data_IF_578188760333
#
_entry.id   IF_578188760333
#
_cell.length_a   1.000
_cell.length_b   1.000
_cell.length_c   1.000
_cell.angle_alpha   90.00
_cell.angle_beta   90.00
_cell.angle_gamma   90.00
#
_symmetry.space_group_name_H-M   'P 1'
#
loop_
_entity.id
_entity.type
_entity.pdbx_description
1 polymer ?
#
# COMPACT_ATOMS: atom_id res chain seq x y z
N UNK A 1 19.66 72.10 35.11
CA UNK A 1 19.91 73.33 34.72
C UNK A 1 19.54 73.07 33.32
N UNK A 2 18.60 73.80 32.81
CA UNK A 2 17.94 74.57 31.49
C UNK A 2 17.56 73.77 29.99
N UNK A 3 16.57 73.44 29.30
CA UNK A 3 15.33 74.14 29.10
C UNK A 3 15.58 75.22 28.27
N UNK A 4 14.96 74.58 27.03
CA UNK A 4 14.19 75.76 25.89
C UNK A 4 13.86 74.93 25.05
N UNK A 5 11.80 74.55 24.51
CA UNK A 5 11.44 75.44 24.33
C UNK A 5 10.03 75.01 23.63
N UNK A 6 9.36 75.33 24.32
CA UNK A 6 7.58 75.36 24.12
C UNK A 6 6.31 74.70 23.16
N UNK A 7 5.07 74.85 24.20
CA UNK A 7 3.81 74.78 22.89
C UNK A 7 3.58 73.39 21.98
N UNK A 8 2.82 72.46 22.19
CA UNK A 8 1.36 72.28 22.81
C UNK A 8 0.50 72.62 21.46
N UNK A 9 -0.74 72.15 20.73
CA UNK A 9 -1.78 70.70 21.29
C UNK A 9 -2.47 70.61 20.13
N UNK A 10 -2.98 69.10 20.08
CA UNK A 10 -4.37 68.24 19.30
C UNK A 10 -4.73 69.23 17.82
N UNK A 11 -4.67 68.01 16.89
CA UNK A 11 -6.33 67.71 16.28
C UNK A 11 -6.33 68.12 14.68
N UNK A 12 -6.56 67.70 13.75
CA UNK A 12 -7.59 67.67 12.78
C UNK A 12 -7.54 67.13 11.52
N UNK A 13 -7.19 66.01 10.78
CA UNK A 13 -8.24 65.42 9.61
C UNK A 13 -7.71 66.28 8.51
N UNK A 14 -7.48 65.51 7.38
CA UNK A 14 -7.74 65.51 5.66
C UNK A 14 -6.85 66.53 4.80
N UNK A 15 -6.91 66.18 3.18
CA UNK A 15 -7.35 65.69 2.39
C UNK A 15 -5.98 65.33 1.32
N UNK A 16 -6.34 64.42 0.12
CA UNK A 16 -6.02 64.57 -0.97
C UNK A 16 -5.97 62.57 -1.52
N UNK A 17 -6.27 62.00 -2.65
CA UNK A 17 -7.45 62.44 -3.74
C UNK A 17 -7.66 61.24 -4.30
N UNK A 18 -8.98 61.00 -4.72
CA UNK A 18 -9.71 59.75 -5.95
C UNK A 18 -8.85 59.13 -6.95
N UNK A 19 -9.08 57.88 -7.18
CA UNK A 19 -10.11 57.57 -8.31
C UNK A 19 -10.96 56.62 -7.75
N UNK A 20 -12.67 56.10 -7.89
CA UNK A 20 -13.26 55.17 -7.78
C UNK A 20 -13.89 54.85 -9.07
N UNK A 21 -13.81 53.47 -9.38
CA UNK A 21 -14.66 52.95 -10.11
C UNK A 21 -15.83 51.79 -9.35
N UNK A 22 -16.55 51.88 -10.53
CA UNK A 22 -17.84 50.86 -9.66
C UNK A 22 -17.47 49.36 -9.84
N UNK A 23 -18.05 48.41 -8.17
CA UNK A 23 -18.46 47.28 -8.19
C UNK A 23 -19.50 47.50 -8.13
N UNK A 24 -20.45 47.38 -9.60
CA UNK A 24 -21.85 46.55 -10.04
C UNK A 24 -21.78 45.39 -9.27
N UNK A 25 -23.31 44.92 -8.64
CA UNK A 25 -23.61 44.06 -8.62
C UNK A 25 -24.22 43.61 -9.65
N UNK A 26 -23.15 43.05 -10.38
CA UNK A 26 -23.73 41.81 -11.35
C UNK A 26 -24.14 40.27 -10.68
N UNK A 27 -25.37 40.09 -10.39
CA UNK A 27 -25.54 38.32 -10.26
C UNK A 27 -25.19 37.81 -11.41
N UNK A 28 -24.11 36.94 -10.92
CA UNK A 28 -23.53 36.04 -11.64
C UNK A 28 -24.23 34.60 -10.56
N UNK A 29 -24.33 33.49 -11.66
CA UNK A 29 -25.22 32.41 -10.63
C UNK A 29 -23.65 31.96 -10.44
N UNK A 30 -23.98 30.77 -9.30
CA UNK A 30 -23.24 29.80 -8.81
C UNK A 30 -23.05 28.64 -9.83
N UNK A 31 -21.77 28.81 -9.83
CA UNK A 31 -21.77 26.96 -10.65
C UNK A 31 -22.44 26.01 -10.15
N UNK A 32 -23.36 25.45 -11.00
CA UNK A 32 -24.26 24.62 -10.19
C UNK A 32 -23.52 23.58 -9.01
N UNK A 33 -24.53 22.73 -7.60
CA UNK A 33 -24.60 22.01 -6.94
C UNK A 33 -24.50 20.86 -8.07
N UNK A 34 -23.23 20.53 -8.57
CA UNK A 34 -23.17 19.34 -8.79
C UNK A 34 -22.41 18.29 -7.90
N UNK A 35 -23.38 17.73 -7.12
CA UNK A 35 -23.18 16.85 -6.05
C UNK A 35 -22.30 15.68 -6.40
N UNK A 36 -21.29 15.40 -6.02
CA UNK A 36 -20.65 14.60 -6.33
C UNK A 36 -21.38 13.06 -6.35
N UNK A 37 -21.21 12.77 -8.11
CA UNK A 37 -21.81 11.37 -8.40
C UNK A 37 -20.80 9.99 -7.20
N UNK A 38 -22.01 9.91 -5.88
CA UNK A 38 -21.32 9.11 -5.18
C UNK A 38 -21.06 7.86 -5.65
N UNK A 39 -20.16 6.89 -5.26
CA UNK A 39 -19.85 5.67 -5.75
C UNK A 39 -21.03 4.63 -5.72
N UNK A 40 -21.72 3.87 -7.12
CA UNK A 40 -22.94 3.13 -7.12
C UNK A 40 -22.83 1.93 -5.72
N UNK A 41 -23.85 1.86 -5.36
CA UNK A 41 -24.66 0.99 -4.72
C UNK A 41 -23.54 -0.77 -4.90
N UNK A 42 -23.14 -0.90 -5.54
CA UNK A 42 -22.53 -1.79 -5.72
C UNK A 42 -21.74 -2.52 -4.41
N UNK A 43 -21.50 -3.59 -3.76
CA UNK A 43 -20.30 -4.18 -2.95
C UNK A 43 -19.09 -4.13 -3.87
N UNK A 44 -18.03 -3.57 -2.89
CA UNK A 44 -16.52 -4.33 -3.15
C UNK A 44 -16.09 -5.50 -3.53
N UNK A 45 -16.50 -6.41 -3.54
CA UNK A 45 -16.10 -7.53 -3.38
C UNK A 45 -14.68 -7.72 -3.93
N UNK A 46 -13.72 -7.87 -2.81
CA UNK A 46 -12.21 -8.66 -3.52
C UNK A 46 -10.77 -7.77 -3.25
N UNK A 47 -11.09 -6.68 -3.13
CA UNK A 47 -9.72 -5.43 -2.50
C UNK A 47 -9.18 -5.22 -0.54
N UNK A 48 -9.92 -6.50 0.06
CA UNK A 48 -9.55 -6.87 1.26
C UNK A 48 -8.42 -6.34 2.40
N UNK A 49 -7.20 -6.07 1.39
CA UNK A 49 -6.18 -5.37 2.07
C UNK A 49 -5.10 -5.20 0.71
N UNK A 50 -3.81 -4.54 1.41
CA UNK A 50 -3.04 -4.49 -0.33
C UNK A 50 -2.58 -5.68 -0.77
N UNK A 51 -2.76 -5.17 -1.95
CA UNK A 51 -2.98 -6.53 -2.91
C UNK A 51 -3.82 -6.91 -3.13
N UNK A 52 -5.43 -6.75 -2.79
CA UNK A 52 -6.35 -7.14 -2.78
C UNK A 52 -6.87 -8.54 -2.44
N UNK A 53 -5.93 -9.30 -1.73
CA UNK A 53 -6.05 -10.48 -1.20
C UNK A 53 -5.14 -11.66 -0.41
N UNK A 54 -5.36 -12.42 0.25
CA UNK A 54 -4.22 -13.09 1.35
C UNK A 54 -3.37 -14.02 0.64
N UNK A 55 -3.74 -14.23 -1.11
CA UNK A 55 -2.67 -14.31 -1.68
C UNK A 55 -1.38 -13.37 -2.22
N UNK A 56 -2.05 -11.87 -2.09
CA UNK A 56 -1.10 -10.96 -2.11
C UNK A 56 -0.66 -11.05 -3.97
N UNK A 57 -1.73 -11.59 -4.42
CA UNK A 57 -1.78 -11.21 -6.24
C UNK A 57 -2.05 -9.82 -6.25
N UNK A 58 -2.38 -8.71 -6.19
CA UNK A 58 -2.89 -7.56 -6.59
C UNK A 58 -4.01 -7.84 -7.35
N UNK A 59 -4.66 -8.88 -7.56
CA UNK A 59 -5.74 -9.36 -8.86
C UNK A 59 -7.02 -8.85 -7.59
N UNK A 60 -8.08 -8.03 -8.47
CA UNK A 60 -9.29 -7.77 -8.35
C UNK A 60 -9.99 -8.61 -9.31
N UNK A 61 -11.01 -9.73 -8.15
CA UNK A 61 -12.00 -10.23 -8.85
C UNK A 61 -13.14 -10.19 -9.34
N UNK A 62 -13.54 -10.48 -10.65
CA UNK A 62 -14.77 -9.66 -11.14
C UNK A 62 -14.92 -8.41 -11.40
N UNK A 63 -13.80 -7.97 -11.32
CA UNK A 63 -13.78 -6.27 -11.43
C UNK A 63 -13.44 -6.27 -13.06
N UNK A 64 -14.67 -6.69 -14.07
CA UNK A 64 -14.76 -6.09 -15.56
C UNK A 64 -14.52 -4.83 -15.38
N UNK A 65 -13.50 -4.14 -15.50
CA UNK A 65 -13.44 -2.80 -15.70
C UNK A 65 -13.52 -2.27 -17.16
N UNK A 66 -14.93 -1.73 -17.44
CA UNK A 66 -15.18 -1.28 -18.98
C UNK A 66 -14.24 -0.03 -18.77
N UNK A 67 -12.95 0.15 -19.19
CA UNK A 67 -12.19 1.44 -18.92
C UNK A 67 -12.91 2.46 -19.87
N UNK A 68 -13.35 3.44 -19.57
CA UNK A 68 -13.05 4.52 -20.83
C UNK A 68 -11.82 4.29 -21.17
N UNK A 69 -11.65 4.96 -22.51
CA UNK A 69 -10.51 4.94 -23.03
C UNK A 69 -9.80 6.10 -22.85
N UNK A 70 -11.13 7.33 -22.32
CA UNK A 70 -10.08 8.56 -21.45
C UNK A 70 -10.78 8.62 -19.82
N UNK A 71 -9.58 8.17 -19.11
CA UNK A 71 -9.70 8.08 -17.43
C UNK A 71 -10.04 9.75 -17.13
N UNK A 72 -11.47 9.65 -16.44
CA UNK A 72 -11.76 10.46 -15.73
C UNK A 72 -11.95 10.58 -14.29
N UNK A 73 -11.71 11.65 -13.40
CA UNK A 73 -11.74 11.30 -12.28
C UNK A 73 -13.49 11.69 -11.71
N UNK A 74 -13.60 10.73 -11.16
CA UNK A 74 -14.80 10.73 -10.44
C UNK A 74 -15.57 11.59 -9.67
N UNK A 75 -14.59 11.02 -8.79
CA UNK A 75 -14.63 11.85 -6.94
C UNK A 75 -12.82 12.09 -6.91
N UNK A 76 -13.04 12.85 -6.00
CA UNK A 76 -11.34 13.62 -5.78
C UNK A 76 -11.76 13.47 -3.76
N UNK A 77 -11.03 13.06 -2.82
CA UNK A 77 -11.01 13.82 -1.60
C UNK A 77 -9.51 14.28 -0.70
N UNK A 78 -9.53 15.07 -0.24
CA UNK A 78 -8.02 15.87 1.14
C UNK A 78 -8.04 14.74 2.27
N UNK A 79 -7.08 13.97 2.33
CA UNK A 79 -7.16 13.25 3.44
C UNK A 79 -6.18 14.17 4.46
N UNK A 80 -7.11 15.12 5.54
CA UNK A 80 -5.81 16.20 6.36
C UNK A 80 -4.62 15.72 7.49
N UNK A 81 -3.54 14.65 6.47
CA UNK A 81 -2.80 14.53 7.31
C UNK A 81 -1.31 14.19 6.43
N UNK A 82 -0.36 14.23 6.75
CA UNK A 82 0.92 14.30 6.41
C UNK A 82 1.52 13.45 5.36
N UNK A 83 0.77 12.51 5.39
CA UNK A 83 1.13 10.93 4.41
C UNK A 83 0.37 9.93 4.31
N UNK A 84 -0.19 9.73 3.18
CA UNK A 84 -1.10 8.47 2.47
C UNK A 84 -0.43 7.32 2.33
N UNK A 85 -0.31 6.24 3.28
CA UNK A 85 -0.10 4.66 3.06
C UNK A 85 -0.94 4.19 1.91
N UNK A 86 -0.73 3.04 1.63
CA UNK A 86 -1.75 2.14 0.79
C UNK A 86 -3.15 2.34 1.10
N UNK A 87 -4.13 2.44 0.12
CA UNK A 87 -5.33 2.23 0.15
C UNK A 87 -6.13 0.72 0.23
N UNK A 88 -6.90 0.74 0.75
CA UNK A 88 -7.66 -0.52 0.80
C UNK A 88 -9.28 0.29 0.91
N UNK A 89 -9.89 -0.61 -0.53
CA UNK A 89 -11.52 -0.53 -1.13
C UNK A 89 -12.18 -1.17 -0.07
N UNK A 90 -13.15 -0.90 0.19
CA UNK A 90 -14.06 -2.12 0.58
C UNK A 90 -15.61 -1.68 0.62
N UNK A 91 -16.54 -2.30 0.97
CA UNK A 91 -17.88 -2.14 0.78
C UNK A 91 -18.20 -1.32 1.61
N UNK A 92 -17.63 -0.68 2.75
CA UNK A 92 -17.72 0.09 3.60
C UNK A 92 -17.03 1.39 3.75
N UNK A 93 -16.35 1.78 2.70
CA UNK A 93 -15.71 2.84 2.09
C UNK A 93 -14.18 2.23 2.05
N UNK A 94 -13.43 3.86 1.93
CA UNK A 94 -12.04 3.76 1.15
C UNK A 94 -11.24 3.89 2.34
N UNK A 95 -10.20 3.05 2.94
CA UNK A 95 -9.42 2.88 4.08
C UNK A 95 -8.34 3.07 3.62
N UNK A 96 -7.49 4.29 4.63
CA UNK A 96 -6.46 5.12 4.21
C UNK A 96 -5.61 4.66 5.28
N UNK A 97 -4.44 4.14 5.27
CA UNK A 97 -3.03 3.80 6.45
C UNK A 97 -2.48 5.30 6.11
N UNK A 98 -2.49 5.88 7.41
CA UNK A 98 -1.75 7.47 6.99
C UNK A 98 -1.05 7.41 8.11
N UNK A 99 -0.02 7.41 7.89
CA UNK A 99 1.35 7.90 8.85
C UNK A 99 1.98 7.47 9.84
N UNK A 100 2.66 8.05 11.04
CA UNK A 100 3.68 7.61 11.77
C UNK A 100 2.54 6.74 12.74
N UNK A 101 1.65 7.53 13.41
CA UNK A 101 1.12 6.90 14.37
C UNK A 101 -0.80 6.52 14.63
N UNK A 102 -0.83 6.80 13.34
CA UNK A 102 -2.40 7.22 12.74
C UNK A 102 -2.82 6.38 11.97
N UNK A 103 -3.94 4.96 12.16
CA UNK A 103 -4.76 4.44 11.17
C UNK A 103 -5.80 5.37 10.60
N UNK A 104 -6.21 6.02 10.07
CA UNK A 104 -7.58 6.84 9.42
C UNK A 104 -8.16 6.29 8.32
N UNK A 105 -9.12 6.02 9.33
CA UNK A 105 -10.39 5.31 7.71
C UNK A 105 -11.70 6.49 7.43
N UNK A 106 -11.86 6.27 6.41
CA UNK A 106 -12.76 7.03 5.73
C UNK A 106 -13.96 6.06 5.35
N UNK A 107 -15.22 6.89 5.50
CA UNK A 107 -16.60 5.74 5.28
C UNK A 107 -17.23 5.65 4.24
N UNK A 108 -17.71 5.13 3.46
CA UNK A 108 -18.39 5.05 2.09
C UNK A 108 -19.57 6.43 2.84
N UNK A 109 -20.77 5.91 3.53
CA UNK A 109 -21.82 6.52 4.25
C UNK A 109 -21.78 7.70 4.47
N UNK A 110 -20.85 8.81 4.93
CA UNK A 110 -20.50 9.67 5.22
C UNK A 110 -19.18 10.15 4.90
N UNK A 111 -19.20 11.21 4.13
CA UNK A 111 -17.59 11.47 3.82
C UNK A 111 -17.01 12.36 4.63
N UNK A 112 -18.21 12.97 5.68
CA UNK A 112 -17.88 13.81 6.61
C UNK A 112 -17.68 13.66 8.45
N UNK A 113 -17.73 11.87 7.95
CA UNK A 113 -17.57 11.16 9.86
C UNK A 113 -16.34 10.31 9.01
N UNK A 114 -15.19 11.15 9.61
CA UNK A 114 -13.87 9.91 9.62
C UNK A 114 -13.99 9.56 10.98
N UNK A 115 -12.94 8.19 11.03
CA UNK A 115 -13.01 7.38 11.71
C UNK A 115 -11.27 7.18 12.00
N UNK A 116 -10.67 7.71 13.14
CA UNK A 116 -9.65 7.55 13.61
C UNK A 116 -9.25 6.98 14.53
N UNK A 117 -8.25 5.81 14.41
CA UNK A 117 -7.40 4.61 15.54
C UNK A 117 -6.46 4.97 14.94
N UNK A 118 -5.84 5.23 16.21
CA UNK A 118 -4.06 5.28 16.50
C UNK A 118 -3.54 3.67 16.89
N UNK A 119 -2.57 3.83 15.82
CA UNK A 119 -1.89 2.30 15.97
C UNK A 119 -1.10 2.45 16.73
N UNK A 120 -0.28 3.12 17.64
CA UNK A 120 0.08 3.41 18.59
C UNK A 120 1.66 3.36 18.56
N UNK A 121 2.01 3.18 16.89
CA UNK A 121 3.62 3.52 17.17
C UNK A 121 3.75 3.62 15.53
N UNK A 122 5.01 4.47 15.50
CA UNK A 122 5.88 5.79 14.65
C UNK A 122 5.49 4.80 13.09
N UNK A 123 5.47 3.46 12.91
CA UNK A 123 5.18 3.11 11.58
C UNK A 123 4.18 1.58 11.59
N UNK A 124 2.70 1.89 11.86
CA UNK A 124 2.11 0.51 11.44
C UNK A 124 2.27 0.05 10.32
N UNK A 125 1.07 -0.88 10.09
CA UNK A 125 1.23 -1.72 9.26
C UNK A 125 0.05 -0.91 8.38
N UNK A 126 -0.44 -1.38 6.55
CA UNK A 126 -1.51 -0.97 5.87
C UNK A 126 -2.15 -2.27 6.40
N UNK A 127 -3.97 -1.61 6.71
CA UNK A 127 -5.04 -2.46 7.27
C UNK A 127 -5.35 -3.39 6.01
N UNK A 128 -5.64 -4.84 6.89
CA UNK A 128 -6.80 -5.70 6.60
C UNK A 128 -7.88 -5.17 6.92
N UNK A 129 -9.38 -6.06 6.02
CA UNK A 129 -10.55 -5.89 6.34
C UNK A 129 -11.13 -7.52 5.91
N UNK A 130 -11.94 -7.73 7.00
CA UNK A 130 -13.19 -8.91 7.35
C UNK A 130 -14.03 -8.26 7.87
N UNK A 131 -14.90 -8.56 7.34
CA UNK A 131 -16.49 -8.86 8.19
C UNK A 131 -17.10 -8.42 8.75
N UNK A 132 -16.49 -6.69 8.64
CA UNK A 132 -16.57 -5.38 9.10
C UNK A 132 -15.57 -4.89 10.17
N UNK A 133 -14.26 -5.86 10.37
CA UNK A 133 -13.35 -5.74 11.30
C UNK A 133 -12.25 -5.49 10.96
N UNK A 134 -12.02 -4.46 10.75
CA UNK A 134 -10.30 -3.28 10.55
C UNK A 134 -9.34 -4.42 11.40
N UNK A 135 -8.21 -4.76 10.80
CA UNK A 135 -6.83 -5.21 11.43
C UNK A 135 -5.90 -4.63 11.08
N UNK A 136 -5.12 -4.08 11.86
CA UNK A 136 -3.76 -3.21 11.44
C UNK A 136 -2.34 -3.38 12.84
N UNK A 137 -1.39 -3.49 12.51
CA UNK A 137 -0.50 -3.55 13.15
C UNK A 137 0.31 -2.28 13.26
N UNK A 138 1.30 -2.14 14.85
CA UNK A 138 1.77 -1.23 15.31
C UNK A 138 2.76 -1.54 16.34
N UNK A 139 3.05 -0.75 17.31
CA UNK A 139 3.13 -1.74 18.53
C UNK A 139 2.33 -2.63 19.27
N UNK A 140 1.23 -2.94 18.59
CA UNK A 140 0.23 -4.03 19.10
C UNK A 140 -0.31 -4.47 17.99
N UNK A 141 -0.63 -5.81 17.53
CA UNK A 141 -1.87 -5.96 16.41
C UNK A 141 -3.18 -5.89 17.05
N UNK A 142 -4.10 -4.86 16.69
CA UNK A 142 -5.27 -4.50 16.48
C UNK A 142 -6.21 -4.24 15.69
N UNK A 143 -7.47 -4.86 16.13
CA UNK A 143 -8.64 -5.24 15.66
C UNK A 143 -9.79 -4.43 15.85
N UNK A 144 -10.12 -3.39 15.39
CA UNK A 144 -11.22 -2.69 14.94
C UNK A 144 -12.90 -2.83 14.17
N UNK A 145 -13.65 -2.86 15.13
CA UNK A 145 -15.00 -3.21 14.38
C UNK A 145 -15.64 -1.63 13.84
N UNK A 146 -15.28 -1.67 12.40
CA UNK A 146 -15.91 -0.62 11.54
C UNK A 146 -17.45 0.04 11.60
N UNK A 147 -18.23 -1.23 11.76
CA UNK A 147 -19.74 -0.62 11.73
C UNK A 147 -20.07 -0.30 13.17
N UNK A 148 -19.34 -1.55 14.24
CA UNK A 148 -20.01 -0.90 15.49
C UNK A 148 -19.34 0.48 16.66
N UNK A 149 -18.54 0.55 15.45
CA UNK A 149 -17.12 2.05 16.13
C UNK A 149 -16.61 1.49 17.55
N UNK A 150 -16.17 0.32 17.65
CA UNK A 150 -15.33 0.16 18.17
C UNK A 150 -13.64 -0.87 18.56
N UNK A 151 -12.93 -0.88 18.85
CA UNK A 151 -12.04 -2.05 19.41
C UNK A 151 -12.25 -2.90 19.79
N UNK A 152 -12.34 -3.93 18.83
CA UNK A 152 -12.68 -5.30 19.42
C UNK A 152 -11.70 -6.14 20.70
N UNK A 153 -10.41 -5.93 20.38
CA UNK A 153 -9.22 -6.02 20.56
C UNK A 153 -7.83 -5.58 20.25
N UNK A 154 -7.08 -5.79 20.98
CA UNK A 154 -5.73 -4.88 20.80
C UNK A 154 -4.74 -5.82 21.87
N UNK A 155 -3.84 -6.75 20.86
CA UNK A 155 -2.90 -7.53 21.42
C UNK A 155 -1.63 -6.80 21.30
N UNK A 156 -0.77 -6.74 22.22
CA UNK A 156 0.37 -6.87 22.28
C UNK A 156 1.45 -8.01 22.10
N UNK A 157 2.23 -8.31 20.77
CA UNK A 157 3.37 -9.05 21.31
C UNK A 157 4.43 -9.01 22.06
N UNK A 158 4.13 -9.87 23.11
CA UNK A 158 5.11 -9.92 24.14
C UNK A 158 6.37 -10.30 23.88
N UNK A 159 7.69 -9.84 24.25
CA UNK A 159 9.39 -10.64 24.02
C UNK A 159 9.15 -11.63 24.44
N UNK A 160 9.63 -13.38 24.47
CA UNK A 160 9.74 -14.05 24.55
C UNK A 160 10.26 -14.59 26.12
N UNK A 161 10.13 -15.53 26.86
CA UNK A 161 10.86 -15.78 27.62
C UNK A 161 12.20 -15.93 28.04
N UNK A 162 13.09 -15.45 28.35
CA UNK A 162 14.45 -15.00 28.19
C UNK A 162 14.90 -13.87 27.71
N UNK A 163 14.03 -13.10 26.68
CA UNK A 163 14.28 -11.74 26.32
C UNK A 163 14.24 -10.84 27.50
N UNK A 164 15.20 -9.55 27.34
CA UNK A 164 15.41 -8.48 28.57
C UNK A 164 14.22 -7.42 27.68
N UNK A 165 14.64 -7.37 26.37
CA UNK A 165 13.94 -6.36 26.05
C UNK A 165 11.98 -5.93 26.63
N UNK A 166 12.28 -4.78 27.01
CA UNK A 166 11.07 -4.71 27.44
C UNK A 166 9.79 -3.47 26.41
N UNK A 167 10.16 -3.94 25.09
CA UNK A 167 10.01 -3.20 24.14
C UNK A 167 8.58 -3.95 23.79
N UNK A 168 7.57 -3.95 23.08
CA UNK A 168 6.41 -5.01 22.14
C UNK A 168 7.36 -4.97 20.78
N UNK A 169 6.98 -5.80 20.57
CA UNK A 169 7.25 -6.67 19.12
C UNK A 169 6.39 -5.45 18.23
N UNK A 170 6.95 -4.69 17.30
CA UNK A 170 6.53 -3.73 16.20
C UNK A 170 5.81 -5.41 15.38
N UNK A 171 4.66 -4.79 14.52
CA UNK A 171 3.90 -5.36 13.36
C UNK A 171 3.98 -4.31 12.51
N UNK A 172 4.63 -4.83 11.37
CA UNK A 172 4.25 -3.29 10.10
C UNK A 172 4.28 -3.65 8.89
N UNK A 173 4.63 -4.73 8.37
CA UNK A 173 3.64 -5.52 7.59
C UNK A 173 2.12 -6.08 8.02
N UNK A 174 1.47 -5.56 6.69
CA UNK A 174 0.10 -5.55 6.17
C UNK A 174 -0.33 -7.58 7.11
N UNK A 175 -1.05 -7.56 8.06
CA UNK A 175 -1.57 -8.67 8.49
C UNK A 175 -2.51 -9.62 7.31
N UNK A 176 -2.49 -10.58 7.40
CA UNK A 176 -3.33 -11.43 7.10
C UNK A 176 -4.45 -12.13 7.37
N UNK A 177 -6.01 -11.95 7.15
CA UNK A 177 -7.05 -12.20 8.46
C UNK A 177 -7.63 -13.24 6.81
N UNK A 178 -8.01 -14.63 8.08
CA UNK A 178 -8.85 -15.59 7.24
C UNK A 178 -10.11 -15.26 8.50
N UNK A 179 -11.19 -16.65 8.16
CA UNK A 179 -12.35 -16.55 8.98
C UNK A 179 -12.44 -16.55 10.59
N UNK A 180 -11.34 -17.43 11.19
CA UNK A 180 -11.06 -17.35 12.37
C UNK A 180 -9.48 -17.19 12.63
N UNK A 181 -8.68 -16.17 12.19
CA UNK A 181 -7.26 -16.71 12.64
C UNK A 181 -6.66 -15.09 11.51
N UNK A 182 -6.05 -14.03 12.48
CA UNK A 182 -5.13 -13.50 11.97
C UNK A 182 -3.63 -13.85 12.37
N UNK A 183 -3.06 -14.11 11.04
CA UNK A 183 -1.64 -13.95 10.79
C UNK A 183 -0.64 -12.87 10.43
N UNK A 184 0.56 -12.69 11.13
CA UNK A 184 1.18 -11.27 11.08
C UNK A 184 2.84 -11.73 11.07
N UNK A 185 4.01 -11.26 10.76
CA UNK A 185 4.94 -10.97 10.48
C UNK A 185 5.48 -9.47 11.72
N UNK A 186 5.75 -10.43 13.45
CA UNK A 186 6.61 -9.49 13.81
C UNK A 186 8.66 -9.30 13.66
N UNK A 187 8.55 -8.19 14.11
CA UNK A 187 10.03 -7.66 13.74
C UNK A 187 10.97 -7.36 15.45
N UNK A 188 11.85 -8.44 15.76
CA UNK A 188 12.23 -8.25 17.34
C UNK A 188 13.65 -7.33 17.02
N UNK A 189 13.62 -6.18 17.98
CA UNK A 189 15.21 -5.46 17.84
C UNK A 189 16.21 -6.17 17.89
N UNK A 190 16.23 -7.26 18.62
CA UNK A 190 17.22 -7.72 18.89
C UNK A 190 17.19 -9.38 18.48
N UNK A 191 16.31 -10.07 18.05
CA UNK A 191 15.45 -11.39 18.35
C UNK A 191 15.39 -11.75 16.76
N UNK A 192 15.32 -11.14 15.56
CA UNK A 192 15.11 -11.05 14.37
C UNK A 192 13.52 -10.92 14.05
N UNK A 193 12.74 -12.00 13.36
CA UNK A 193 11.66 -12.13 12.42
C UNK A 193 10.78 -13.26 12.84
N UNK A 194 9.69 -13.48 13.74
CA UNK A 194 8.37 -14.56 13.97
C UNK A 194 7.31 -13.80 13.08
N UNK A 195 6.83 -15.38 12.82
CA UNK A 195 5.44 -15.27 12.60
C UNK A 195 4.40 -15.68 13.81
N UNK A 196 3.19 -15.20 13.68
CA UNK A 196 2.49 -15.14 14.34
C UNK A 196 1.16 -15.65 13.94
N UNK A 197 0.00 -16.71 14.69
CA UNK A 197 -1.15 -16.71 14.51
C UNK A 197 -1.68 -16.36 15.45
N UNK A 198 -3.07 -15.14 15.51
CA UNK A 198 -4.21 -15.23 16.51
C UNK A 198 -5.44 -16.27 16.32
N UNK A 199 -5.96 -15.50 17.23
CA UNK A 199 -7.51 -16.44 16.99
C UNK A 199 -8.48 -14.24 16.53
N UNK A 200 -8.68 -13.99 15.52
CA UNK A 200 -9.52 -13.18 15.31
C UNK A 200 -10.59 -12.83 16.39
N UNK A 201 -11.06 -13.17 17.04
CA UNK A 201 -12.75 -13.00 17.62
C UNK A 201 -12.03 -12.34 18.66
N UNK A 202 -10.92 -12.68 19.49
CA UNK A 202 -10.47 -12.04 20.51
C UNK A 202 -8.76 -11.67 20.82
N UNK A 203 -8.32 -11.82 19.60
CA UNK A 203 -6.52 -11.68 19.59
C UNK A 203 -5.90 -12.62 20.46
N UNK A 204 -6.53 -13.56 20.65
CA UNK A 204 -5.60 -14.56 21.45
C UNK A 204 -4.35 -14.90 20.69
N UNK A 205 -3.26 -15.21 21.38
CA UNK A 205 -2.29 -15.88 20.60
C UNK A 205 -2.40 -17.30 20.45
N UNK A 206 -2.52 -18.41 19.37
CA UNK A 206 -2.42 -19.18 18.89
C UNK A 206 -1.29 -19.68 18.86
N UNK A 207 -0.15 -19.31 18.36
CA UNK A 207 0.69 -19.98 18.37
C UNK A 207 2.13 -18.83 17.93
N UNK A 208 3.24 -19.28 17.30
CA UNK A 208 4.22 -18.42 17.14
C UNK A 208 5.78 -19.28 16.30
N UNK A 209 6.25 -18.56 15.60
CA UNK A 209 7.03 -19.40 14.81
C UNK A 209 8.30 -18.45 14.20
N UNK A 210 9.10 -18.59 15.06
CA UNK A 210 10.40 -17.97 14.47
C UNK A 210 11.24 -18.21 13.09
N UNK A 211 11.27 -17.57 12.64
CA UNK A 211 11.87 -17.51 11.08
C UNK A 211 13.30 -17.43 10.86
N UNK A 212 13.97 -16.16 11.17
CA UNK A 212 15.09 -15.75 11.03
C UNK A 212 15.32 -14.61 12.52
N UNK A 213 16.75 -15.14 12.67
CA UNK A 213 17.29 -13.65 13.84
C UNK A 213 18.16 -12.79 13.07
N UNK A 214 17.81 -12.92 11.58
CA UNK A 214 18.36 -11.16 10.63
C UNK A 214 16.99 -10.49 10.63
N UNK A 215 16.70 -9.35 10.94
CA UNK A 215 16.00 -8.55 10.27
C UNK A 215 16.78 -7.16 9.22
N UNK A 216 15.92 -7.08 8.37
CA UNK A 216 16.51 -6.00 7.56
C UNK A 216 15.18 -4.97 7.79
N UNK A 217 15.45 -3.67 7.89
CA UNK A 217 14.26 -2.82 8.15
C UNK A 217 13.81 -2.31 7.14
N UNK A 218 12.64 -3.06 6.87
CA UNK A 218 11.79 -3.28 5.35
C UNK A 218 10.59 -4.66 6.16
N UNK A 219 9.42 -4.09 5.32
CA UNK A 219 8.07 -4.51 5.74
C UNK A 219 7.95 -6.25 5.48
N UNK A 220 7.56 -7.38 6.21
CA UNK A 220 7.80 -8.43 6.06
C UNK A 220 5.93 -9.21 6.21
N UNK A 221 5.66 -9.63 4.96
CA UNK A 221 4.33 -9.99 4.41
C UNK A 221 4.18 -11.25 4.25
N UNK A 222 3.60 -11.78 5.11
CA UNK A 222 3.00 -13.47 4.85
C UNK A 222 1.55 -13.44 3.98
N UNK A 223 1.56 -14.89 2.92
CA UNK A 223 0.87 -15.05 2.21
C UNK A 223 0.16 -16.28 2.58
N UNK A 224 -0.81 -16.37 2.23
CA UNK A 224 -1.94 -17.44 2.71
C UNK A 224 -2.30 -18.38 1.96
N UNK A 225 -2.25 -19.81 1.41
CA UNK A 225 -3.06 -20.61 0.43
C UNK A 225 -3.39 -22.03 1.00
N UNK A 226 -4.29 -22.00 0.93
CA UNK A 226 -5.00 -23.23 1.34
C UNK A 226 -4.58 -23.80 3.23
N UNK A 227 -3.66 -24.92 3.22
CA UNK A 227 -3.38 -25.28 4.69
C UNK A 227 -2.01 -24.13 5.00
N UNK A 228 -1.05 -23.47 3.97
CA UNK A 228 0.11 -22.71 3.73
C UNK A 228 -0.10 -21.44 4.34
N UNK A 229 1.02 -20.97 5.05
CA UNK A 229 1.41 -19.63 5.15
C UNK A 229 2.54 -19.55 4.87
N UNK A 230 3.28 -18.80 4.28
CA UNK A 230 4.54 -18.64 3.45
C UNK A 230 5.00 -16.92 3.71
N UNK A 231 6.33 -17.05 4.68
CA UNK A 231 6.93 -15.93 4.79
C UNK A 231 8.26 -15.78 3.79
N UNK A 232 8.44 -14.61 2.94
CA UNK A 232 10.19 -14.67 2.74
C UNK A 232 10.88 -13.85 3.70
N UNK A 233 11.92 -14.23 4.05
CA UNK A 233 12.34 -13.59 5.26
C UNK A 233 14.01 -13.16 5.09
N UNK A 234 15.24 -12.33 5.84
CA UNK A 234 16.08 -12.74 5.34
C UNK A 234 17.13 -13.90 6.08
N UNK A 235 17.84 -14.72 5.44
CA UNK A 235 18.70 -15.91 6.15
C UNK A 235 19.87 -15.37 6.94
N UNK A 236 19.87 -15.95 8.13
CA UNK A 236 20.64 -15.67 9.09
C UNK A 236 22.58 -15.66 8.19
N UNK A 237 23.56 -15.05 8.30
CA UNK A 237 25.04 -15.39 8.42
C UNK A 237 25.21 -15.45 6.89
N UNK A 238 24.30 -15.05 5.99
CA UNK A 238 24.59 -15.78 4.61
C UNK A 238 23.73 -14.40 3.61
N UNK A 239 23.75 -14.42 2.75
CA UNK A 239 23.93 -13.54 1.65
C UNK A 239 22.46 -13.79 0.58
N UNK A 240 21.32 -14.40 1.26
CA UNK A 240 20.41 -15.12 0.62
C UNK A 240 18.71 -14.86 1.16
N UNK A 241 17.96 -14.86 0.76
CA UNK A 241 16.54 -14.86 1.09
C UNK A 241 15.91 -16.08 1.86
N UNK A 242 15.31 -16.47 2.57
CA UNK A 242 14.65 -17.70 2.65
C UNK A 242 12.92 -17.42 2.80
N UNK A 243 12.26 -18.50 1.53
CA UNK A 243 11.12 -18.22 1.76
C UNK A 243 10.81 -19.70 2.84
N UNK A 244 9.80 -19.40 3.67
CA UNK A 244 9.58 -20.88 4.79
C UNK A 244 8.03 -20.60 4.24
N UNK A 245 8.05 -21.63 4.70
CA UNK A 245 6.15 -22.33 4.86
C UNK A 245 6.12 -23.14 6.00
N UNK A 246 4.84 -23.30 6.62
CA UNK A 246 4.46 -23.21 8.02
C UNK A 246 2.65 -23.96 7.26
N UNK A 247 2.33 -24.99 8.41
CA UNK A 247 1.23 -25.04 8.53
C UNK A 247 0.09 -24.24 9.52
N UNK A 248 -0.69 -23.53 8.46
CA UNK A 248 -1.60 -22.47 8.90
C UNK A 248 -2.12 -22.34 10.20
N UNK A 249 -2.48 -23.86 10.74
CA UNK A 249 -3.49 -24.42 12.32
C UNK A 249 -1.96 -24.43 13.29
N UNK A 250 -0.63 -25.27 12.71
CA UNK A 250 -0.17 -25.88 13.46
C UNK A 250 1.65 -24.84 13.78
N UNK A 251 1.67 -23.80 12.98
CA UNK A 251 2.66 -23.39 12.71
C UNK A 251 4.41 -23.85 12.71
N UNK A 252 3.61 -25.25 12.48
CA UNK A 252 5.18 -26.03 11.90
C UNK A 252 5.44 -26.14 10.54
N UNK A 253 6.66 -25.93 10.41
CA UNK A 253 7.49 -25.69 9.12
C UNK A 253 6.87 -26.57 8.04
N UNK A 254 7.22 -26.56 7.21
CA UNK A 254 6.63 -27.50 6.28
C UNK A 254 8.00 -28.05 5.10
N UNK A 255 8.38 -26.48 4.37
CA UNK A 255 9.50 -26.68 4.02
C UNK A 255 10.02 -25.47 4.33
N UNK A 256 11.81 -25.27 3.95
CA UNK A 256 12.51 -24.50 3.69
C UNK A 256 13.31 -23.98 2.30
N UNK A 257 13.12 -23.14 1.87
CA UNK A 257 14.10 -22.61 0.87
C UNK A 257 14.89 -22.06 0.61
N UNK A 258 16.28 -21.78 0.85
CA UNK A 258 17.07 -19.96 0.38
C UNK A 258 17.51 -20.09 -0.73
N UNK A 259 17.58 -18.62 -1.46
CA UNK A 259 17.65 -18.33 -2.71
C UNK A 259 18.66 -17.12 -2.42
N UNK A 260 19.74 -17.27 -3.43
CA UNK A 260 20.88 -16.14 -3.29
C UNK A 260 20.32 -14.61 -3.44
N UNK A 261 20.96 -13.71 -2.82
CA UNK A 261 20.64 -12.37 -3.38
C UNK A 261 22.10 -11.78 -4.38
N UNK A 262 22.12 -11.85 -5.62
CA UNK A 262 23.38 -11.34 -6.11
C UNK A 262 23.27 -9.91 -5.80
N UNK A 263 25.00 -9.93 -5.00
CA UNK A 263 25.26 -8.56 -4.68
C UNK A 263 25.08 -8.67 -3.28
N UNK A 264 24.41 -9.44 -2.47
CA UNK A 264 24.17 -9.26 -1.03
C UNK A 264 23.22 -8.52 -0.99
N UNK A 265 23.20 -8.05 0.95
CA UNK A 265 22.07 -7.06 1.08
C UNK A 265 22.44 -5.53 0.64
N UNK A 266 23.96 -5.69 0.47
CA UNK A 266 24.10 -3.65 0.00
C UNK A 266 23.95 -2.97 -1.30
N UNK A 267 23.84 -4.57 -2.00
CA UNK A 267 22.86 -3.94 -3.03
C UNK A 267 21.67 -4.09 -3.01
N UNK A 268 20.64 -4.07 -2.16
CA UNK A 268 18.80 -4.66 -2.61
C UNK A 268 18.88 -3.15 -1.95
N UNK A 269 17.81 -2.44 -2.78
CA UNK A 269 16.80 -1.31 -2.75
C UNK A 269 16.04 -1.47 -1.51
N UNK A 270 15.84 -0.52 -0.24
CA UNK A 270 14.62 -1.33 0.87
C UNK A 270 13.09 -1.53 0.35
N UNK A 271 13.06 -2.12 -0.41
CA UNK A 271 11.63 -2.38 -1.03
C UNK A 271 11.13 -3.98 -1.10
N UNK A 272 10.10 -3.64 -0.97
CA UNK A 272 9.48 -5.26 -0.65
C UNK A 272 9.57 -6.45 -1.31
N UNK A 273 10.11 -7.52 -0.85
CA UNK A 273 10.32 -8.78 -0.60
C UNK A 273 9.16 -9.75 -0.96
N UNK A 274 7.73 -9.09 -0.54
CA UNK A 274 6.74 -9.93 -0.56
C UNK A 274 6.08 -10.45 -1.29
N UNK A 275 5.75 -12.10 -0.72
CA UNK A 275 5.38 -12.97 -1.75
C UNK A 275 4.45 -12.69 -2.17
N UNK A 276 3.87 -13.40 -3.50
CA UNK A 276 2.70 -13.88 -4.26
C UNK A 276 2.05 -15.39 -4.08
N UNK A 277 1.02 -15.63 -3.38
CA UNK A 277 0.96 -17.06 -3.91
C UNK A 277 -0.08 -17.28 -4.96
N UNK A 278 0.71 -17.57 -6.58
CA UNK A 278 0.16 -17.50 -7.38
C UNK A 278 -0.47 -18.95 -8.11
N UNK A 279 -1.26 -19.33 -8.42
CA UNK A 279 -1.41 -20.97 -8.75
C UNK A 279 -1.05 -21.97 -7.92
N UNK A 280 -0.45 -22.58 -7.77
CA UNK A 280 0.50 -23.68 -7.30
C UNK A 280 2.06 -23.15 -6.84
N UNK A 281 2.19 -21.81 -7.35
CA UNK A 281 3.54 -21.60 -6.90
C UNK A 281 3.46 -19.86 -5.55
N UNK A 282 4.86 -19.91 -5.04
CA UNK A 282 4.93 -18.68 -4.64
C UNK A 282 6.05 -17.74 -5.34
N UNK A 283 5.45 -17.38 -5.59
CA UNK A 283 6.12 -15.72 -6.23
C UNK A 283 7.06 -14.82 -5.81
N UNK A 284 8.25 -14.71 -5.63
CA UNK A 284 9.14 -13.17 -5.34
C UNK A 284 10.06 -13.07 -5.65
N UNK A 285 10.67 -11.70 -5.04
CA UNK A 285 11.74 -11.18 -5.66
C UNK A 285 12.80 -11.61 -5.05
N UNK A 286 14.12 -11.96 -5.58
CA UNK A 286 15.12 -12.19 -4.63
C UNK A 286 16.48 -11.28 -5.78
N UNK A 287 17.07 -9.97 -4.93
CA UNK A 287 17.28 -8.95 -5.95
C UNK A 287 16.78 -8.34 -6.92
N UNK A 288 17.48 -8.93 -8.26
CA UNK A 288 16.90 -8.45 -9.30
C UNK A 288 15.80 -9.95 -10.05
N UNK A 289 16.14 -10.75 -9.43
CA UNK A 289 15.85 -12.35 -9.99
C UNK A 289 13.98 -12.21 -9.21
N UNK A 290 13.33 -12.50 -10.09
CA UNK A 290 12.40 -13.81 -9.95
C UNK A 290 12.17 -14.90 -9.76
N UNK A 291 11.31 -15.47 -8.74
CA UNK A 291 11.77 -17.04 -8.51
C UNK A 291 9.80 -17.63 -8.20
N UNK A 292 9.62 -18.72 -8.75
CA UNK A 292 8.66 -19.35 -8.89
C UNK A 292 8.85 -20.33 -7.85
N UNK A 293 8.61 -20.83 -6.99
CA UNK A 293 8.66 -22.05 -5.91
C UNK A 293 7.48 -22.74 -6.10
N UNK A 294 7.25 -23.79 -6.23
CA UNK A 294 6.06 -24.84 -5.88
C UNK A 294 5.78 -24.60 -4.39
N UNK A 295 4.60 -24.19 -4.17
CA UNK A 295 3.73 -23.56 -3.35
C UNK A 295 3.89 -24.83 -2.06
N UNK A 296 3.81 -26.50 -2.25
CA UNK A 296 3.65 -27.27 -1.26
C UNK A 296 4.73 -27.73 -1.23
N UNK A 297 6.09 -27.86 -1.97
CA UNK A 297 7.68 -28.64 -1.40
C UNK A 297 8.29 -27.58 -1.90
N UNK A 298 8.29 -26.07 -1.96
CA UNK A 298 9.59 -25.77 -1.46
C UNK A 298 10.18 -25.64 -3.05
N UNK A 299 10.41 -26.47 -3.95
CA UNK A 299 11.39 -26.75 -5.19
C UNK A 299 11.24 -25.14 -6.18
N UNK A 300 12.66 -24.71 -6.47
CA UNK A 300 12.60 -23.91 -7.68
C UNK A 300 11.85 -24.22 -8.80
N UNK A 301 11.00 -24.05 -9.38
CA UNK A 301 10.07 -24.68 -10.50
C UNK A 301 10.89 -23.75 -11.96
N UNK A 302 10.73 -22.21 -11.78
CA UNK A 302 11.73 -21.20 -12.76
C UNK A 302 11.82 -19.96 -12.06
N UNK A 303 13.22 -19.40 -12.51
CA UNK A 303 13.44 -18.29 -12.21
C UNK A 303 13.19 -17.27 -13.82
N UNK A 304 13.57 -15.94 -13.43
CA UNK A 304 13.82 -14.80 -14.00
C UNK A 304 14.51 -13.88 -14.16
N UNK A 305 15.24 -13.65 -15.07
CA UNK A 305 15.91 -12.36 -15.07
C UNK A 305 15.39 -11.24 -15.88
N UNK A 306 15.22 -10.32 -15.53
CA UNK A 306 14.79 -9.34 -16.87
C UNK A 306 16.26 -8.36 -17.49
N UNK A 307 15.83 -8.81 -18.65
CA UNK A 307 16.95 -7.93 -19.90
C UNK A 307 16.10 -6.68 -20.21
N UNK A 308 14.64 -6.62 -19.80
CA UNK A 308 14.52 -4.54 -19.61
C UNK A 308 14.43 -3.87 -18.85
N UNK A 309 16.04 -4.24 -17.68
CA UNK A 309 16.18 -3.68 -16.79
C UNK A 309 15.71 -4.50 -15.11
N UNK A 310 15.90 -3.44 -14.06
CA UNK A 310 16.41 -3.74 -12.87
C UNK A 310 14.80 -4.06 -12.41
N UNK A 311 14.19 -5.49 -12.30
CA UNK A 311 12.59 -5.41 -11.43
C UNK A 311 12.97 -4.68 -9.73
N UNK A 312 12.05 -3.46 -9.90
CA UNK A 312 12.38 -2.94 -8.44
C UNK A 312 10.80 -3.24 -7.50
N UNK A 313 9.74 -3.48 -8.09
CA UNK A 313 8.48 -3.36 -7.79
C UNK A 313 7.96 -5.05 -7.27
N UNK A 314 7.55 -4.84 -5.82
CA UNK A 314 7.28 -6.09 -5.60
C UNK A 314 6.00 -7.16 -7.12
N UNK A 315 5.75 -8.24 -7.39
CA UNK A 315 4.87 -9.04 -8.01
C UNK A 315 3.27 -8.86 -8.01
N UNK A 316 2.71 -8.71 -9.23
CA UNK A 316 1.35 -9.47 -9.15
C UNK A 316 1.20 -10.57 -9.76
N UNK A 317 -0.03 -11.01 -9.68
CA UNK A 317 -0.18 -12.46 -10.32
C UNK A 317 -1.74 -12.59 -10.78
N UNK A 318 -2.30 -13.58 -12.03
CA UNK A 318 -3.60 -13.82 -11.97
C UNK A 318 -3.37 -15.60 -12.35
N UNK A 319 -4.46 -15.51 -13.10
CA UNK A 319 -4.63 -17.18 -13.69
C UNK A 319 -3.70 -17.78 -14.61
N UNK A 320 -3.02 -16.94 -15.23
CA UNK A 320 -2.12 -17.10 -15.60
C UNK A 320 -0.67 -16.72 -16.66
N UNK A 321 -0.80 -15.21 -15.50
CA UNK A 321 0.57 -14.58 -15.52
C UNK A 321 0.64 -13.94 -14.21
N UNK A 322 2.31 -13.75 -14.05
CA UNK A 322 3.09 -12.84 -13.02
C UNK A 322 3.34 -11.65 -13.66
N UNK A 323 2.78 -10.48 -13.21
CA UNK A 323 3.14 -9.35 -13.66
C UNK A 323 4.16 -8.63 -12.60
N UNK A 324 5.36 -7.78 -13.19
CA UNK A 324 6.26 -7.02 -12.63
C UNK A 324 6.98 -6.01 -13.41
N UNK A 325 7.62 -4.97 -12.47
CA UNK A 325 7.94 -3.42 -12.48
C UNK A 325 9.22 -3.72 -12.29
N UNK A 326 9.70 -2.77 -13.31
CA UNK A 326 11.23 -2.76 -13.56
C UNK A 326 11.41 -0.88 -13.32
N UNK A 327 12.68 -0.76 -12.77
CA UNK A 327 13.39 1.17 -13.07
C UNK A 327 13.24 1.77 -13.92
N UNK A 328 13.50 0.86 -14.91
CA UNK A 328 13.79 1.70 -16.62
C UNK A 328 12.41 2.06 -16.87
N UNK A 329 11.36 1.44 -16.41
CA UNK A 329 10.14 1.78 -16.63
C UNK A 329 9.53 0.79 -17.38
N UNK A 330 10.12 -0.19 -17.15
CA UNK A 330 8.96 -1.49 -17.89
C UNK A 330 7.77 -2.29 -17.10
N UNK A 331 6.94 -2.66 -17.56
CA UNK A 331 5.96 -3.91 -16.93
C UNK A 331 6.11 -5.00 -17.79
N UNK A 332 6.38 -5.70 -17.31
CA UNK A 332 6.65 -7.59 -17.72
C UNK A 332 5.04 -7.91 -17.58
N UNK A 333 5.14 -9.01 -18.36
CA UNK A 333 3.71 -10.02 -18.00
C UNK A 333 4.90 -11.42 -18.42
N UNK A 334 4.84 -12.21 -17.14
CA UNK A 334 5.25 -13.19 -17.16
C UNK A 334 4.38 -14.70 -17.42
N UNK A 335 4.11 -15.91 -18.38
CA UNK A 335 3.75 -17.22 -17.86
C UNK A 335 4.09 -17.45 -16.58
N UNK A 336 2.68 -17.94 -15.57
CA UNK A 336 3.14 -17.93 -14.80
C UNK A 336 3.43 -19.34 -14.34
N UNK A 337 3.15 -20.44 -15.24
CA UNK A 337 3.92 -21.64 -15.07
C UNK A 337 5.46 -21.95 -15.67
N UNK A 338 6.10 -21.08 -16.69
CA UNK A 338 6.84 -21.42 -17.22
C UNK A 338 8.30 -19.96 -16.95
N UNK A 339 7.60 -18.50 -16.39
CA UNK A 339 8.46 -17.88 -16.23
C UNK A 339 8.80 -17.30 -17.29
N UNK A 340 8.67 -17.30 -18.98
CA UNK A 340 9.10 -17.02 -20.13
C UNK A 340 8.13 -15.36 -19.92
N UNK A 341 8.58 -14.45 -20.60
CA UNK A 341 7.97 -13.25 -20.91
C UNK A 341 6.57 -13.43 -21.90
N UNK A 342 5.32 -13.13 -21.90
CA UNK A 342 4.42 -12.45 -22.74
C UNK A 342 4.84 -11.78 -23.32
N UNK A 343 4.89 -10.46 -22.59
CA UNK A 343 4.80 -9.04 -23.06
C UNK A 343 5.70 -8.32 -22.31
N UNK A 344 5.84 -7.17 -23.16
CA UNK A 344 6.67 -5.88 -22.43
C UNK A 344 6.18 -4.71 -22.60
N UNK A 345 5.60 -3.56 -21.94
CA UNK A 345 5.28 -2.69 -22.15
C UNK A 345 5.73 -1.39 -21.54
N UNK A 346 6.05 -0.35 -21.99
CA UNK A 346 6.59 0.85 -21.38
C UNK A 346 5.76 1.38 -20.68
N UNK A 347 6.61 2.29 -19.61
CA UNK A 347 5.71 3.22 -18.86
C UNK A 347 6.69 4.29 -18.74
N UNK A 348 6.03 5.54 -18.02
CA UNK A 348 6.88 6.69 -18.12
C UNK A 348 6.83 6.79 -16.66
N UNK A 349 8.44 6.20 -16.80
CA UNK A 349 9.45 6.44 -15.43
C UNK A 349 9.23 4.94 -14.47
N UNK A 350 9.56 5.18 -13.43
CA UNK A 350 10.06 3.88 -12.16
C UNK A 350 8.78 3.65 -11.83
N UNK A 351 8.40 2.14 -11.70
CA UNK A 351 7.67 1.99 -10.95
C UNK A 351 7.66 1.09 -9.63
N UNK A 352 7.87 1.49 -8.54
CA UNK A 352 7.77 0.45 -7.27
C UNK A 352 6.81 0.35 -6.55
N UNK A 353 5.49 0.18 -7.19
CA UNK A 353 4.18 0.55 -6.20
C UNK A 353 4.09 -1.12 -6.88
N UNK A 354 2.75 -2.17 -6.28
CA UNK A 354 2.36 -2.88 -6.93
C UNK A 354 1.32 -2.85 -7.97
N UNK A 355 1.76 -3.60 -8.98
CA UNK A 355 0.55 -3.82 -9.94
C UNK A 355 -0.39 -4.42 -9.55
N UNK A 356 -1.48 -3.47 -10.04
CA UNK A 356 -3.32 -3.83 -10.27
C UNK A 356 -3.78 -4.58 -11.26
N UNK A 357 -4.06 -5.75 -10.51
CA UNK A 357 -4.58 -6.66 -11.80
C UNK A 357 -6.29 -7.10 -12.13
N UNK A 358 -6.67 -6.23 -12.89
CA UNK A 358 -8.30 -6.80 -13.56
C UNK A 358 -8.49 -7.82 -14.36
N UNK A 359 -9.46 -7.73 -14.63
CA UNK A 359 -9.90 -8.79 -15.71
C UNK A 359 -9.02 -8.73 -17.00
N UNK A 360 -9.33 -7.54 -17.87
CA UNK A 360 -8.99 -7.16 -18.84
C UNK A 360 -7.81 -6.47 -19.05
N UNK A 361 -7.30 -5.58 -17.49
CA UNK A 361 -6.26 -4.12 -17.87
C UNK A 361 -5.35 -4.85 -16.56
N UNK A 362 -4.31 -4.53 -16.91
CA UNK A 362 -3.21 -4.19 -15.47
C UNK A 362 -3.14 -2.50 -15.29
N UNK A 363 -2.79 -1.87 -14.05
CA UNK A 363 -3.05 -0.75 -13.61
C UNK A 363 -1.57 -0.86 -13.02
N UNK A 364 -0.89 0.21 -13.46
CA UNK A 364 0.92 0.50 -12.91
C UNK A 364 0.47 1.89 -12.66
N UNK A 365 1.46 2.37 -11.68
CA UNK A 365 1.57 3.66 -11.10
C UNK A 365 3.44 3.89 -11.34
N UNK A 366 3.72 5.10 -12.09
CA UNK A 366 5.25 5.29 -12.38
C UNK A 366 5.11 6.44 -11.68
N UNK A 367 6.67 7.14 -11.38
CA UNK A 367 7.30 7.99 -10.88
C UNK A 367 8.13 8.60 -12.02
N UNK A 368 8.23 9.75 -12.50
CA UNK A 368 9.76 10.16 -12.92
C UNK A 368 10.42 10.19 -11.87
N UNK A 369 11.74 10.18 -11.90
CA UNK A 369 13.36 10.51 -10.88
C UNK A 369 13.47 11.73 -11.27
N UNK A 370 12.97 12.66 -10.61
CA UNK A 370 13.58 14.30 -10.61
C UNK A 370 15.10 14.14 -9.47
N UNK A 371 16.34 14.82 -10.70
CA UNK A 371 17.25 14.72 -9.79
C UNK A 371 17.80 15.16 -8.76
N UNK A 372 16.31 16.02 -7.97
CA UNK A 372 17.03 16.71 -6.52
C UNK A 372 16.92 15.64 -5.85
N UNK A 373 16.50 13.67 -6.00
CA UNK A 373 16.79 12.81 -4.82
C UNK A 373 15.62 12.93 -4.02
N UNK A 374 14.56 13.65 -3.74
CA UNK A 374 13.47 13.66 -2.60
C UNK A 374 12.06 13.42 -3.76
N UNK A 375 11.60 13.12 -4.42
CA UNK A 375 11.11 12.11 -5.44
C UNK A 375 9.36 13.13 -4.99
N UNK A 376 9.48 14.56 -4.82
CA UNK A 376 8.48 15.26 -3.66
C UNK A 376 7.82 16.33 -5.02
N UNK A 377 8.58 16.34 -5.73
CA UNK A 377 7.84 17.20 -6.86
C UNK A 377 7.44 16.50 -8.40
N UNK A 378 7.78 15.67 -8.73
CA UNK A 378 7.04 14.77 -10.21
C UNK A 378 5.91 14.62 -9.79
N UNK A 379 5.25 14.76 -10.83
CA UNK A 379 3.66 13.87 -11.54
C UNK A 379 4.14 12.61 -11.42
N UNK A 380 2.60 12.07 -10.60
CA UNK A 380 2.80 10.20 -11.01
C UNK A 380 1.95 10.25 -12.04
N UNK A 381 1.94 9.26 -13.23
CA UNK A 381 1.32 8.72 -14.13
C UNK A 381 0.70 7.17 -13.98
N UNK A 382 -0.43 7.22 -13.73
CA UNK A 382 -1.46 6.26 -13.93
C UNK A 382 -1.67 5.25 -15.18
N UNK A 383 -0.93 3.90 -15.20
CA UNK A 383 -1.53 3.71 -16.67
C UNK A 383 -1.75 2.55 -16.75
N UNK A 384 -3.01 2.61 -17.37
CA UNK A 384 -3.89 1.08 -17.77
C UNK A 384 -3.28 0.56 -19.30
N UNK A 385 -2.69 -0.74 -19.16
CA UNK A 385 -2.71 -1.10 -19.94
C UNK A 385 -3.45 -2.51 -20.38
N UNK A 386 -3.14 -3.40 -21.66
CA UNK A 386 -4.16 -4.43 -22.09
C UNK A 386 -3.60 -5.38 -21.30
N UNK A 387 -4.13 -6.41 -20.48
CA UNK A 387 -3.60 -7.57 -19.92
C UNK A 387 -3.29 -8.50 -20.93
N UNK A 388 -3.95 -8.90 -22.33
CA UNK A 388 -3.74 -9.62 -23.36
C UNK A 388 -2.65 -9.59 -24.32
N UNK A 389 -2.40 -8.15 -24.13
CA UNK A 389 -1.42 -7.83 -25.35
C UNK A 389 -0.04 -6.38 -25.17
N UNK A 390 -0.58 -6.31 -23.55
CA UNK A 390 1.03 -5.18 -23.23
C UNK A 390 0.57 -3.93 -24.03
N UNK A 391 -0.22 -3.15 -24.41
CA UNK A 391 -0.70 -2.15 -24.85
C UNK A 391 -1.11 -1.42 -24.31
N UNK A 392 -0.67 -0.14 -23.96
CA UNK A 392 -1.20 1.07 -23.32
C UNK A 392 -2.20 1.33 -23.94
N UNK A 393 -3.47 1.53 -22.46
CA UNK A 393 -4.79 1.84 -23.32
C UNK A 393 -4.75 3.70 -22.87
N UNK A 394 -4.72 3.92 -21.29
CA UNK A 394 -4.20 5.50 -21.24
C UNK A 394 -3.78 5.43 -20.22
N UNK A 395 -2.96 6.66 -20.04
CA UNK A 395 -2.39 7.10 -19.15
C UNK A 395 -3.18 8.48 -18.31
N UNK A 396 -2.87 8.69 -17.19
CA UNK A 396 -3.71 9.85 -16.37
C UNK A 396 -2.31 10.13 -15.16
N UNK A 397 -1.98 11.66 -15.08
CA UNK A 397 -1.00 12.58 -14.67
C UNK A 397 -1.89 13.00 -13.59
N UNK A 398 -1.09 12.94 -12.48
CA UNK A 398 -2.21 13.75 -11.21
C UNK A 398 -0.34 14.07 -10.34
N UNK A 399 -0.29 15.58 -9.62
CA UNK A 399 0.60 15.72 -8.88
C UNK A 399 1.12 14.86 -7.90
N UNK A 400 2.26 14.63 -7.41
CA UNK A 400 2.41 14.10 -6.39
C UNK A 400 3.15 12.52 -6.74
N UNK A 401 3.47 11.94 -5.53
CA UNK A 401 3.48 10.81 -5.40
C UNK A 401 3.10 9.83 -5.32
N UNK A 402 2.02 8.93 -6.07
CA UNK A 402 1.24 7.60 -6.27
C UNK A 402 1.51 6.28 -5.48
N UNK A 403 0.21 6.30 -4.69
CA UNK A 403 0.15 4.44 -3.87
C UNK A 403 -0.11 3.56 -4.77
N UNK A 404 0.27 2.85 -4.18
CA UNK A 404 -0.56 1.42 -4.74
C UNK A 404 -2.08 1.71 -5.67
N UNK A 405 -2.11 1.29 -6.45
CA UNK A 405 -3.34 1.51 -7.02
C UNK A 405 -4.37 0.43 -6.34
N UNK A 406 -5.70 0.68 -6.44
CA UNK A 406 -6.66 -0.34 -6.36
C UNK A 406 -7.57 -0.39 -7.08
N UNK A 407 -8.18 -1.66 -7.50
CA UNK A 407 -9.08 -1.66 -8.65
C UNK A 407 -10.32 -2.26 -7.99
N UNK A 408 -11.94 -1.70 -8.54
CA UNK A 408 -12.82 -1.85 -7.83
C UNK A 408 -14.06 -0.80 -8.40
N UNK A 409 -15.32 -1.53 -8.09
CA UNK A 409 -16.47 -0.93 -8.17
C UNK A 409 -16.65 0.01 -9.96
N UNK A 410 -15.95 -0.62 -10.51
CA UNK A 410 -15.65 0.12 -11.78
C UNK A 410 -15.13 0.94 -12.31
N UNK A 411 -13.95 1.35 -11.03
CA UNK A 411 -13.18 2.55 -10.87
C UNK A 411 -11.28 1.99 -10.41
N UNK A 412 -10.71 3.12 -10.53
CA UNK A 412 -9.10 2.38 -10.11
C UNK A 412 -9.05 3.49 -9.18
N UNK A 413 -8.76 3.45 -7.69
CA UNK A 413 -8.62 4.48 -6.97
C UNK A 413 -6.98 4.43 -6.88
N UNK A 414 -6.39 5.58 -6.50
CA UNK A 414 -5.15 6.17 -6.33
C UNK A 414 -4.71 7.15 -5.33
N UNK A 415 -4.22 6.47 -4.12
CA UNK A 415 -3.82 7.85 -3.55
C UNK A 415 -2.27 8.37 -3.71
N UNK A 416 -1.86 9.75 -3.32
CA UNK A 416 -1.93 11.22 -4.36
C UNK A 416 -0.68 11.66 -2.81
N UNK A 417 0.29 11.48 -2.82
CA UNK A 417 1.39 12.78 -1.44
C UNK A 417 1.80 13.66 -2.30
N UNK A 418 1.13 14.63 -1.98
CA UNK A 418 1.48 16.11 -2.18
C UNK A 418 2.43 16.80 -1.16
N UNK A 419 3.73 18.14 -1.29
CA UNK A 419 4.16 18.75 -0.48
C UNK A 419 3.63 19.99 -0.75
N UNK A 420 2.98 20.53 -1.88
CA UNK A 420 2.57 21.79 -1.60
C UNK A 420 1.67 22.30 -0.66
N UNK A 421 1.48 24.00 -0.10
CA UNK A 421 0.57 24.27 1.09
C UNK A 421 0.04 23.97 1.99
N UNK A 422 1.25 23.18 2.86
CA UNK A 422 0.80 22.46 3.65
C UNK A 422 0.84 21.14 3.78
N UNK A 423 1.63 20.12 3.31
CA UNK A 423 1.17 18.68 3.08
C UNK A 423 0.34 18.40 3.41
N UNK A 424 -0.18 17.72 2.08
CA UNK A 424 -2.24 17.09 2.14
C UNK A 424 -1.80 15.99 1.32
N UNK A 425 -2.55 14.84 1.54
CA UNK A 425 -2.62 13.61 0.57
C UNK A 425 -4.19 13.72 0.36
N UNK A 426 -4.31 13.12 -1.31
CA UNK A 426 -5.24 13.14 -2.10
C UNK A 426 -5.20 11.78 -1.98
N UNK A 427 -6.87 10.95 -2.40
CA UNK A 427 -7.62 10.13 -3.21
C UNK A 427 -8.33 10.49 -3.83
N UNK A 428 -8.14 10.00 -5.43
CA UNK A 428 -8.85 9.86 -6.48
C UNK A 428 -9.50 8.68 -6.27
N UNK A 429 -10.67 8.36 -7.02
CA UNK A 429 -11.44 7.36 -8.30
C UNK A 429 -11.22 8.12 -9.58
N UNK A 430 -10.79 6.84 -10.34
CA UNK A 430 -10.75 7.17 -12.04
C UNK A 430 -11.87 6.44 -12.52
N UNK A 431 -12.08 6.24 -13.06
CA UNK A 431 -13.20 5.32 -14.15
C UNK A 431 -14.05 6.00 -15.39
#
# INVERSE_FOLDING_TARGET
>A
MNRRELLAVTGATALFGCWRSSLRESDDKRPGDSRPRWLSDVPLDGWTMRRGDHRRTGRAPNASLSLSDTPQVRWETTVAEHDVGDIVATEYGVVTGTGADTSTVLFRRNPTKEHRVRAGSRRGSEPAIRDGVLYFGGSSLTAVNVVADRVEWSTSMAPMPGDKSETPVPVRGTPVVDSNAVYAVGMFSREGISLFRLDASDGSLEWNRPLSDRHLDIDYEPVLRDELLVAVVPDPGTDTLQAVAVDRTKGTERWRQSLPIPGGYDGMSRESFTPAAAGEHVVFRSGETIHAVDLRTGTVEWEYRSEHGNVIGPVAADDERVYAATREGQVLALDRRTGEHDWVASIAGQCREPIAVGDEHVVAVSQRETGDGKGTHSPATVTAIEKATGSPRWTFEHEGTARAPVIGDGSIFVGFWTVRHGAWSTVAALG
#
